data_IF_185365840114
#
_entry.id   IF_185365840114
#
_cell.length_a   1.000
_cell.length_b   1.000
_cell.length_c   1.000
_cell.angle_alpha   90.00
_cell.angle_beta   90.00
_cell.angle_gamma   90.00
#
_symmetry.space_group_name_H-M   'P 1'
#
loop_
_entity.id
_entity.type
_entity.pdbx_description
1 polymer ?
#
# COMPACT_ATOMS: atom_id res chain seq x y z
N UNK A 1 4.91 3.91 -10.69
CA UNK A 1 5.46 3.08 -9.94
C UNK A 1 5.84 1.88 -10.27
N UNK A 2 4.26 1.04 -11.05
CA UNK A 2 4.19 -0.43 -11.55
C UNK A 2 4.75 -0.52 -12.73
N UNK A 3 5.03 0.42 -14.32
CA UNK A 3 5.81 0.18 -15.40
C UNK A 3 7.05 -0.20 -14.55
N UNK A 4 7.76 0.50 -13.75
CA UNK A 4 9.68 1.02 -13.51
C UNK A 4 9.74 -0.45 -12.81
N UNK A 5 8.72 -0.50 -11.73
CA UNK A 5 9.18 -2.56 -11.02
C UNK A 5 9.21 -3.31 -12.26
N UNK A 6 8.44 -3.53 -12.68
CA UNK A 6 8.14 -4.49 -14.07
C UNK A 6 9.32 -4.37 -14.70
N UNK A 7 9.74 -3.32 -15.07
CA UNK A 7 10.74 -3.57 -16.12
C UNK A 7 12.48 -3.53 -15.61
N UNK A 8 12.42 -3.20 -13.95
CA UNK A 8 13.10 -3.57 -13.77
C UNK A 8 13.59 -4.97 -12.75
N UNK A 9 12.11 -5.61 -12.70
CA UNK A 9 12.39 -7.54 -12.67
C UNK A 9 12.81 -8.05 -13.98
N UNK A 10 11.99 -7.63 -15.20
CA UNK A 10 12.59 -7.91 -16.29
C UNK A 10 14.09 -7.77 -17.09
N UNK A 11 14.22 -6.99 -16.39
CA UNK A 11 15.56 -6.57 -17.21
C UNK A 11 16.42 -7.41 -17.18
N UNK A 12 17.34 -7.89 -18.30
CA UNK A 12 18.25 -8.92 -17.87
C UNK A 12 19.28 -8.50 -17.18
N UNK A 13 20.27 -9.40 -16.90
CA UNK A 13 21.41 -9.25 -15.89
C UNK A 13 22.65 -8.19 -17.10
N UNK A 14 22.92 -7.31 -16.33
CA UNK A 14 24.36 -7.10 -17.59
C UNK A 14 24.95 -7.46 -17.71
N UNK A 15 25.64 -7.65 -19.05
CA UNK A 15 26.64 -7.90 -19.38
C UNK A 15 27.65 -7.31 -20.04
N UNK A 16 28.76 -7.60 -19.44
CA UNK A 16 29.90 -6.40 -19.58
C UNK A 16 31.23 -7.59 -20.14
N UNK A 17 31.22 -8.53 -20.45
CA UNK A 17 32.32 -9.57 -20.40
C UNK A 17 33.39 -9.09 -21.48
N UNK A 18 32.84 -8.45 -22.70
CA UNK A 18 33.59 -7.83 -23.59
C UNK A 18 34.22 -6.25 -23.71
N UNK A 19 34.18 -6.14 -22.57
CA UNK A 19 34.28 -4.58 -22.64
C UNK A 19 35.76 -5.04 -21.32
N UNK A 20 36.63 -4.18 -21.82
CA UNK A 20 37.91 -3.76 -21.06
C UNK A 20 37.94 -2.58 -19.43
N UNK A 21 37.56 -3.14 -18.57
CA UNK A 21 37.31 -2.17 -17.43
C UNK A 21 38.85 -2.32 -16.59
N UNK A 22 40.09 -2.57 -16.93
CA UNK A 22 40.84 -2.39 -15.99
C UNK A 22 41.19 -3.40 -14.87
N UNK A 23 41.38 -3.09 -14.17
CA UNK A 23 42.01 -4.17 -12.79
C UNK A 23 40.89 -3.88 -11.98
N UNK A 24 40.00 -2.91 -11.81
CA UNK A 24 38.71 -2.80 -11.23
C UNK A 24 37.26 -3.18 -11.58
N UNK A 25 37.64 -3.69 -12.78
CA UNK A 25 36.40 -4.22 -13.10
C UNK A 25 35.51 -5.71 -12.84
N UNK A 26 36.57 -6.24 -12.24
CA UNK A 26 36.00 -7.29 -11.74
C UNK A 26 35.06 -7.29 -9.91
N UNK A 27 35.56 -5.87 -9.38
CA UNK A 27 34.55 -5.31 -8.55
C UNK A 27 33.34 -4.57 -8.74
N UNK A 28 33.54 -4.04 -9.83
CA UNK A 28 32.92 -3.42 -10.82
C UNK A 28 31.63 -4.05 -10.87
N UNK A 29 31.64 -4.95 -11.86
CA UNK A 29 30.36 -5.94 -12.33
C UNK A 29 30.17 -6.65 -11.18
N UNK A 30 30.77 -7.21 -9.91
CA UNK A 30 29.78 -8.05 -8.96
C UNK A 30 28.51 -6.76 -8.02
N UNK A 31 29.34 -5.52 -8.14
CA UNK A 31 28.37 -4.33 -7.46
C UNK A 31 27.08 -3.68 -8.21
N UNK A 32 27.18 -4.30 -9.88
CA UNK A 32 26.57 -3.65 -10.63
C UNK A 32 25.46 -5.05 -10.59
N UNK A 33 25.53 -6.03 -10.71
CA UNK A 33 24.94 -7.79 -10.39
C UNK A 33 23.98 -7.21 -9.27
N UNK A 34 25.31 -6.93 -7.66
CA UNK A 34 24.48 -7.04 -6.37
C UNK A 34 23.00 -5.92 -6.80
N UNK A 35 23.34 -4.37 -7.03
CA UNK A 35 22.32 -3.29 -6.97
C UNK A 35 21.22 -3.90 -8.20
N UNK A 36 21.67 -4.82 -9.03
CA UNK A 36 20.40 -5.25 -9.86
C UNK A 36 19.69 -6.07 -9.33
N UNK A 37 20.07 -6.81 -8.49
CA UNK A 37 19.70 -7.90 -7.52
C UNK A 37 18.58 -7.17 -6.57
N UNK A 38 19.18 -6.30 -5.85
CA UNK A 38 18.32 -5.52 -4.79
C UNK A 38 17.04 -5.02 -5.52
N UNK A 39 17.35 -3.84 -5.92
CA UNK A 39 16.97 -3.23 -7.33
C UNK A 39 15.22 -4.20 -7.49
N UNK A 40 15.45 -5.47 -8.00
CA UNK A 40 14.26 -6.25 -8.13
C UNK A 40 13.68 -6.58 -7.00
N UNK A 41 14.32 -6.81 -5.98
CA UNK A 41 13.83 -7.41 -4.57
C UNK A 41 12.92 -6.06 -4.12
N UNK A 42 13.61 -5.24 -3.90
CA UNK A 42 12.54 -3.88 -4.11
C UNK A 42 11.34 -3.36 -4.82
N UNK A 43 11.38 -3.64 -5.76
CA UNK A 43 10.41 -3.60 -6.97
C UNK A 43 9.22 -4.73 -6.88
N UNK A 44 9.82 -6.13 -6.49
CA UNK A 44 8.89 -7.48 -5.84
C UNK A 44 8.32 -6.49 -4.81
N UNK A 45 8.93 -6.37 -3.66
CA UNK A 45 8.81 -5.31 -2.64
C UNK A 45 7.15 -4.44 -2.78
N UNK A 46 7.00 -3.80 -3.89
CA UNK A 46 6.24 -2.48 -4.49
C UNK A 46 5.33 -3.31 -4.70
N UNK A 47 5.23 -4.24 -5.42
CA UNK A 47 4.33 -4.76 -6.05
C UNK A 47 3.40 -5.76 -5.16
N UNK A 48 4.11 -6.37 -4.57
CA UNK A 48 3.31 -7.49 -3.14
C UNK A 48 3.27 -6.93 -2.04
N UNK A 49 3.48 -5.64 -1.89
CA UNK A 49 3.26 -5.65 -0.02
C UNK A 49 3.23 -4.08 -0.09
N UNK A 50 3.62 -3.04 -0.44
CA UNK A 50 3.40 -1.78 -0.61
C UNK A 50 1.80 -1.29 -1.42
N UNK A 51 2.00 -1.82 -3.02
CA UNK A 51 0.77 -1.53 -3.68
C UNK A 51 -0.21 -1.74 -3.03
N UNK A 52 -0.45 -3.35 -2.29
CA UNK A 52 -1.59 -4.06 -2.07
C UNK A 52 -1.98 -3.52 -0.83
N UNK A 53 -0.99 -2.60 -0.01
CA UNK A 53 -1.23 -1.66 1.42
C UNK A 53 -2.37 -0.64 0.94
N UNK A 54 -1.55 0.36 0.83
CA UNK A 54 -2.29 1.34 -0.50
C UNK A 54 -3.57 1.35 -0.91
N UNK A 55 -4.40 0.02 -1.70
CA UNK A 55 -5.08 -0.52 -2.36
C UNK A 55 -6.39 -0.47 -1.25
N UNK A 56 -5.50 -1.16 -0.02
CA UNK A 56 -6.32 -1.23 1.32
C UNK A 56 -6.88 -0.67 1.52
N UNK A 57 -5.92 0.48 2.26
CA UNK A 57 -6.55 2.03 2.53
C UNK A 57 -7.25 2.77 1.69
N UNK A 58 -6.83 2.69 0.34
CA UNK A 58 -8.34 3.53 -0.39
C UNK A 58 -9.59 2.73 -0.22
N UNK A 59 -9.78 1.11 -0.28
CA UNK A 59 -11.07 0.74 0.41
C UNK A 59 -11.42 0.50 1.42
N UNK A 60 -10.43 0.99 2.04
CA UNK A 60 -11.08 1.19 3.84
C UNK A 60 -11.85 2.44 3.98
N UNK A 61 -11.36 3.55 2.99
CA UNK A 61 -12.11 4.59 2.75
C UNK A 61 -13.29 5.01 2.49
N UNK A 62 -13.56 3.53 0.91
CA UNK A 62 -14.47 3.59 0.63
C UNK A 62 -15.82 2.85 1.32
N UNK A 63 -15.25 1.94 1.80
CA UNK A 63 -16.39 1.04 2.87
C UNK A 63 -16.94 2.04 4.19
N UNK A 64 -15.92 2.51 4.74
CA UNK A 64 -16.58 3.71 6.11
C UNK A 64 -17.37 4.42 5.04
N UNK A 65 -17.03 5.21 4.09
CA UNK A 65 -18.17 6.23 3.22
C UNK A 65 -19.85 5.76 3.33
N UNK A 66 -19.59 4.20 2.74
CA UNK A 66 -20.39 3.29 2.76
C UNK A 66 -21.51 3.03 4.33
N UNK A 67 -20.78 2.83 5.03
CA UNK A 67 -20.70 2.61 6.67
C UNK A 67 -21.84 3.82 6.67
N UNK A 68 -21.28 4.82 6.86
CA UNK A 68 -21.48 6.25 7.38
C UNK A 68 -22.97 6.64 6.55
N UNK A 69 -22.76 6.44 5.04
CA UNK A 69 -24.14 6.70 4.42
C UNK A 69 -25.42 5.68 4.92
N UNK A 70 -25.14 4.37 5.47
CA UNK A 70 -26.10 3.25 5.64
C UNK A 70 -26.67 3.85 7.36
N UNK A 71 -25.77 4.46 8.11
CA UNK A 71 -26.14 4.89 9.11
C UNK A 71 -26.87 6.59 9.49
N UNK A 72 -26.88 7.04 8.32
CA UNK A 72 -27.08 8.56 8.40
C UNK A 72 -28.47 8.45 9.13
N UNK A 73 -29.40 8.01 8.36
CA UNK A 73 -30.84 7.93 8.32
C UNK A 73 -31.20 7.88 10.00
N UNK A 74 -30.52 6.34 9.82
CA UNK A 74 -30.53 5.80 12.15
C UNK A 74 -30.37 7.21 12.86
N UNK A 75 -29.06 7.69 12.92
CA UNK A 75 -28.61 8.53 13.19
C UNK A 75 -29.75 10.32 13.56
N UNK A 76 -29.49 10.11 12.72
CA UNK A 76 -30.84 11.60 12.45
C UNK A 76 -32.06 11.29 12.97
N UNK A 77 -32.80 9.76 12.47
CA UNK A 77 -33.90 9.79 13.70
C UNK A 77 -33.36 9.55 14.95
N UNK A 78 -31.99 9.31 15.25
CA UNK A 78 -32.31 9.27 16.90
C UNK A 78 -31.73 10.33 17.46
N UNK A 79 -31.33 11.46 16.73
CA UNK A 79 -30.92 12.84 17.00
C UNK A 79 -32.74 13.55 17.28
N UNK A 80 -33.47 13.49 16.08
CA UNK A 80 -35.15 13.98 15.87
C UNK A 80 -36.06 12.65 17.01
N UNK A 81 -35.81 11.73 17.58
CA UNK A 81 -36.46 11.07 18.81
C UNK A 81 -35.38 11.26 20.24
N UNK A 82 -34.59 12.25 20.36
CA UNK A 82 -33.59 12.42 21.73
C UNK A 82 -33.16 11.23 22.31
N UNK A 83 -33.03 9.86 21.08
CA UNK A 83 -32.57 8.98 21.46
C UNK A 83 -30.89 8.59 21.99
N UNK A 84 -30.49 9.00 22.90
CA UNK A 84 -28.78 9.42 23.37
C UNK A 84 -28.26 7.99 23.10
N UNK A 85 -29.12 6.51 23.84
CA UNK A 85 -28.24 5.40 23.20
C UNK A 85 -28.04 5.13 21.63
N UNK A 86 -29.15 5.14 21.25
CA UNK A 86 -29.03 5.01 19.63
C UNK A 86 -27.62 6.15 19.46
N UNK A 87 -27.87 7.19 19.54
CA UNK A 87 -27.07 7.92 18.87
C UNK A 87 -25.54 7.53 19.49
N UNK A 88 -25.46 7.21 20.73
CA UNK A 88 -23.95 6.90 21.31
C UNK A 88 -23.35 5.17 20.33
N UNK A 89 -24.25 4.58 20.08
CA UNK A 89 -24.00 3.33 20.01
C UNK A 89 -23.59 3.29 18.18
N UNK A 90 -24.23 4.16 17.38
CA UNK A 90 -23.94 4.46 16.13
C UNK A 90 -22.93 5.36 15.81
N UNK A 91 -22.18 6.36 17.23
CA UNK A 91 -21.37 6.90 16.91
C UNK A 91 -19.94 5.95 17.32
N UNK A 92 -20.39 5.18 17.88
CA UNK A 92 -18.84 4.08 18.62
C UNK A 92 -18.83 3.15 17.59
N UNK A 93 -19.60 3.03 16.64
CA UNK A 93 -19.23 1.71 15.74
C UNK A 93 -19.12 2.50 14.42
N UNK A 94 -18.83 3.84 14.10
CA UNK A 94 -18.09 4.35 13.33
C UNK A 94 -16.55 4.62 13.93
N UNK A 95 -16.37 5.23 15.40
CA UNK A 95 -15.58 5.45 15.44
C UNK A 95 -14.72 4.34 15.48
N UNK A 96 -15.04 3.07 15.71
CA UNK A 96 -14.31 1.50 15.90
C UNK A 96 -13.79 1.32 14.51
N UNK A 97 -14.49 1.66 13.64
CA UNK A 97 -14.34 1.26 12.03
C UNK A 97 -12.77 2.31 11.85
N UNK A 98 -13.19 3.47 11.91
CA UNK A 98 -12.02 4.39 11.99
C UNK A 98 -10.61 4.03 12.41
N UNK A 99 -10.75 3.59 13.96
CA UNK A 99 -9.89 2.99 14.51
C UNK A 99 -9.41 1.41 14.18
N UNK A 100 -10.08 1.00 13.60
CA UNK A 100 -9.54 -0.61 12.81
C UNK A 100 -8.75 -0.13 12.04
N UNK A 101 -9.86 0.82 10.85
CA UNK A 101 -8.91 1.29 9.01
C UNK A 101 -7.38 2.49 9.66
N UNK A 102 -7.33 2.74 10.88
CA UNK A 102 -6.48 3.85 11.22
C UNK A 102 -4.80 2.84 11.52
N UNK A 103 -4.81 1.41 11.82
CA UNK A 103 -4.06 0.60 12.37
C UNK A 103 -3.44 -0.41 11.25
N UNK A 104 -4.50 -0.46 10.24
CA UNK A 104 -4.00 -1.16 9.32
C UNK A 104 -3.38 -0.31 7.83
N UNK A 105 -2.33 0.63 8.28
CA UNK A 105 -1.97 1.84 8.06
C UNK A 105 -0.42 1.17 8.00
#
# INVERSE_FOLDING_TARGET
>A
MDLYAKTMIKQPNVNLSNIDLGSEGAELIKNIHLNQELSRINANYWLDTAKPKIQKTARNIVNYDEQFKNYYDILEAAVQKKDKAELKEGINDLITTINTNSKEV
#
